data_IF_455760110915
#
_entry.id   IF_455760110915
#
_cell.length_a   1.000
_cell.length_b   1.000
_cell.length_c   1.000
_cell.angle_alpha   90.00
_cell.angle_beta   90.00
_cell.angle_gamma   90.00
#
_symmetry.space_group_name_H-M   'P 1'
#
loop_
_entity.id
_entity.type
_entity.pdbx_description
1 polymer ?
#
# COMPACT_ATOMS: atom_id res chain seq x y z
N UNK A 1 -8.74 13.51 -7.51
CA UNK A 1 -9.48 13.22 -6.27
C UNK A 1 -9.07 13.63 -5.33
N UNK A 2 -9.34 13.81 -3.98
CA UNK A 2 -9.07 14.51 -2.73
C UNK A 2 -8.08 13.41 -2.20
N UNK A 3 -6.90 13.85 -1.97
CA UNK A 3 -6.11 12.64 -0.68
C UNK A 3 -6.63 12.00 0.34
N UNK A 4 -6.47 10.85 0.60
CA UNK A 4 -7.01 10.26 1.76
C UNK A 4 -6.76 11.02 3.22
N UNK A 5 -5.08 11.52 2.91
CA UNK A 5 -4.62 12.52 4.12
C UNK A 5 -5.28 13.96 4.49
N UNK A 6 -5.82 14.37 3.42
CA UNK A 6 -6.72 15.68 3.28
C UNK A 6 -8.35 15.50 3.50
N UNK A 7 -8.39 14.26 3.16
CA UNK A 7 -10.07 14.24 3.31
C UNK A 7 -10.39 13.83 5.03
N UNK A 8 -9.26 13.28 5.95
CA UNK A 8 -9.75 12.76 6.96
C UNK A 8 -8.62 13.35 8.26
N UNK A 9 -7.93 14.42 7.90
CA UNK A 9 -7.01 15.51 8.49
C UNK A 9 -5.78 14.18 9.44
N UNK A 10 -5.29 13.10 8.26
CA UNK A 10 -4.27 12.14 8.84
C UNK A 10 -3.40 12.92 8.29
N UNK A 11 -2.19 12.22 9.22
CA UNK A 11 -0.62 12.20 8.58
C UNK A 11 -0.15 10.95 8.60
N UNK A 12 1.00 11.36 7.46
CA UNK A 12 1.12 9.71 6.65
C UNK A 12 1.91 8.61 7.75
N UNK A 13 2.21 9.04 8.92
CA UNK A 13 2.27 8.11 9.96
C UNK A 13 1.14 7.46 10.70
N UNK A 14 0.37 8.22 10.65
CA UNK A 14 -1.31 7.45 11.30
C UNK A 14 -1.85 6.44 9.36
N UNK A 15 -1.67 6.64 8.69
CA UNK A 15 -1.41 6.23 7.26
C UNK A 15 -0.79 4.78 7.38
N UNK A 16 0.42 4.47 7.74
CA UNK A 16 1.41 3.65 7.91
C UNK A 16 0.93 2.85 8.71
N UNK A 17 0.47 3.31 9.73
CA UNK A 17 -0.06 2.58 10.89
C UNK A 17 -1.05 2.00 10.67
N UNK A 18 -2.34 2.61 10.11
CA UNK A 18 -3.37 1.92 9.97
C UNK A 18 -2.79 0.61 9.29
N UNK A 19 -1.88 0.82 8.39
CA UNK A 19 -1.49 0.00 7.23
C UNK A 19 -1.31 -1.56 7.32
N UNK A 20 -0.79 -1.40 8.49
CA UNK A 20 0.14 -2.03 9.82
C UNK A 20 -1.55 -2.79 10.63
N UNK A 21 -2.44 -1.85 11.42
CA UNK A 21 -3.09 -2.41 11.99
C UNK A 21 -4.03 -3.53 10.94
N UNK A 22 -4.41 -2.65 9.72
CA UNK A 22 -5.14 -3.69 8.89
C UNK A 22 -5.08 -5.20 8.44
N UNK A 23 -3.29 -5.29 8.62
CA UNK A 23 -2.69 -6.07 8.42
C UNK A 23 -2.92 -7.83 9.29
N UNK A 24 -2.39 -6.93 10.47
CA UNK A 24 -2.70 -7.62 11.80
C UNK A 24 -3.83 -8.20 11.87
N UNK A 25 -5.00 -7.58 11.87
CA UNK A 25 -6.52 -7.77 12.27
C UNK A 25 -7.48 -8.65 10.76
N UNK A 26 -6.41 -8.35 9.71
CA UNK A 26 -6.78 -9.29 8.70
C UNK A 26 -7.99 -8.64 7.64
N UNK A 27 -7.96 -6.68 7.59
CA UNK A 27 -9.15 -6.11 7.17
C UNK A 27 -9.22 -6.57 5.84
N UNK A 28 -11.06 -6.43 5.40
CA UNK A 28 -11.32 -6.99 4.58
C UNK A 28 -12.06 -5.97 3.33
N UNK A 29 -11.11 -4.45 3.92
CA UNK A 29 -11.45 -3.76 2.44
C UNK A 29 -10.70 -3.51 1.93
N UNK A 30 -10.08 -4.28 0.57
CA UNK A 30 -9.28 -3.86 -0.45
C UNK A 30 -9.41 -2.69 -1.19
N UNK A 31 -10.45 -2.12 -1.11
CA UNK A 31 -10.51 -0.64 -1.91
C UNK A 31 -9.99 0.55 -1.37
N UNK A 32 -10.35 0.16 -0.14
CA UNK A 32 -9.29 1.17 1.04
C UNK A 32 -7.87 0.78 1.29
N UNK A 33 -7.61 -0.05 0.93
CA UNK A 33 -6.29 -0.80 1.18
C UNK A 33 -5.53 0.02 -0.11
N UNK A 34 -6.12 -0.25 -1.31
CA UNK A 34 -5.29 0.71 -2.51
C UNK A 34 -5.34 1.94 -2.20
N UNK A 35 -6.44 2.71 -1.48
CA UNK A 35 -6.55 4.02 -1.75
C UNK A 35 -5.38 4.39 -0.72
N UNK A 36 -5.55 4.20 0.63
CA UNK A 36 -4.23 4.60 1.77
C UNK A 36 -2.99 3.94 0.89
N UNK A 37 -3.16 3.00 0.38
CA UNK A 37 -1.36 2.33 0.29
C UNK A 37 -0.58 3.36 -1.36
N UNK A 38 -1.79 3.52 -1.96
CA UNK A 38 -1.08 4.14 -3.41
C UNK A 38 -0.56 5.52 -2.92
N UNK A 39 -2.01 6.09 -1.78
CA UNK A 39 -0.83 7.57 -1.59
C UNK A 39 0.07 7.66 -0.98
N UNK A 40 0.38 6.57 -0.05
CA UNK A 40 1.92 6.18 0.81
C UNK A 40 2.58 5.98 -0.42
N UNK A 41 2.26 5.39 -1.34
CA UNK A 41 3.64 5.11 -1.91
C UNK A 41 4.23 6.06 -3.24
N UNK A 42 2.60 7.08 -3.63
CA UNK A 42 2.82 8.00 -4.54
C UNK A 42 3.46 9.08 -3.72
N UNK A 43 3.42 9.46 -2.26
CA UNK A 43 3.80 10.86 -1.97
C UNK A 43 4.71 10.57 -0.61
N UNK A 44 4.79 9.31 0.02
CA UNK A 44 5.39 8.94 1.26
C UNK A 44 6.60 8.57 0.85
N UNK A 45 7.13 7.53 -0.31
CA UNK A 45 7.80 6.50 0.14
C UNK A 45 9.47 6.56 0.67
N UNK A 46 9.57 7.54 0.13
CA UNK A 46 10.87 8.19 0.57
C UNK A 46 11.01 8.38 2.32
N UNK A 47 10.21 8.18 2.63
CA UNK A 47 9.95 8.32 4.26
C UNK A 47 9.35 6.98 4.78
N UNK A 48 9.08 5.85 4.39
CA UNK A 48 8.34 4.59 4.95
C UNK A 48 9.32 3.57 4.80
N UNK A 49 10.84 3.90 4.56
CA UNK A 49 11.89 3.00 5.14
C UNK A 49 11.34 1.94 4.56
N UNK A 50 12.06 0.54 5.20
CA UNK A 50 11.64 -0.79 4.91
C UNK A 50 10.17 -1.20 5.11
N UNK A 51 9.37 -0.06 5.70
CA UNK A 51 7.92 -0.75 5.33
C UNK A 51 7.42 -0.28 4.27
N UNK A 52 8.18 0.23 3.37
CA UNK A 52 7.27 0.25 1.85
C UNK A 52 7.12 -1.05 1.43
N UNK A 53 8.05 -1.68 1.51
CA UNK A 53 8.24 -3.53 0.93
C UNK A 53 6.35 -3.65 1.62
N UNK A 54 6.15 -3.81 2.66
CA UNK A 54 5.30 -4.40 3.50
C UNK A 54 3.86 -3.97 2.37
N UNK A 55 3.97 -2.49 2.46
CA UNK A 55 2.89 -1.81 1.66
C UNK A 55 2.53 -2.22 0.30
N UNK A 56 3.48 -2.49 -0.30
CA UNK A 56 3.57 -3.00 -1.77
C UNK A 56 3.09 -4.03 -1.94
N UNK A 57 3.36 -5.18 -1.23
CA UNK A 57 3.01 -6.36 -0.83
C UNK A 57 1.44 -6.41 -0.57
N UNK A 58 1.09 -5.22 0.43
CA UNK A 58 -0.43 -5.01 1.00
C UNK A 58 -1.64 -4.58 -0.39
N UNK A 59 -1.26 -3.47 -0.96
CA UNK A 59 -1.46 -2.93 -1.91
C UNK A 59 -1.78 -3.83 -3.14
N UNK A 60 -0.95 -5.06 -3.32
CA UNK A 60 -0.66 -5.75 -4.86
C UNK A 60 -1.77 -6.71 -4.09
N UNK A 61 -1.97 -7.19 -3.22
CA UNK A 61 -2.75 -8.19 -2.79
C UNK A 61 -4.55 -7.65 -2.90
N UNK A 62 -4.52 -6.53 -1.86
CA UNK A 62 -5.89 -5.76 -2.39
C UNK A 62 -6.21 -5.82 -3.99
N UNK A 63 -5.17 -4.99 -4.54
CA UNK A 63 -5.49 -4.86 -5.66
C UNK A 63 -5.81 -6.12 -6.59
N UNK A 64 -5.23 -6.89 -6.46
CA UNK A 64 -5.45 -8.70 -6.83
C UNK A 64 -7.13 -9.49 -6.34
N UNK A 65 -7.39 -8.83 -5.83
CA UNK A 65 -8.77 -8.77 -4.70
C UNK A 65 -9.74 -8.07 -5.80
N UNK A 66 -9.51 -7.15 -5.88
CA UNK A 66 -10.31 -6.16 -6.52
C UNK A 66 -9.85 -5.98 -7.97
N UNK A 67 -9.73 -6.79 -8.87
CA UNK A 67 -9.29 -6.87 -10.37
C UNK A 67 -8.55 -5.57 -10.87
N UNK A 68 -7.98 -4.90 -10.22
CA UNK A 68 -6.94 -3.84 -10.29
C UNK A 68 -5.47 -4.22 -10.96
N UNK A 69 -5.28 -4.85 -11.72
CA UNK A 69 -4.33 -5.56 -12.42
C UNK A 69 -3.19 -5.00 -12.91
N UNK A 70 -3.48 -3.97 -13.22
CA UNK A 70 -2.70 -2.53 -13.30
C UNK A 70 -1.56 -1.88 -12.41
N UNK A 71 -2.28 -1.98 -11.01
CA UNK A 71 -2.04 -1.91 -9.92
C UNK A 71 -1.07 -2.87 -9.43
N UNK A 72 -1.82 -4.25 -8.81
CA UNK A 72 -1.07 -5.41 -8.77
C UNK A 72 0.17 -5.40 -9.28
N UNK A 73 0.32 -5.49 -11.04
CA UNK A 73 1.59 -5.52 -11.46
C UNK A 73 2.50 -4.52 -11.66
N UNK A 74 2.37 -3.55 -11.15
CA UNK A 74 3.18 -2.48 -10.93
C UNK A 74 3.70 -2.17 -9.24
N UNK A 75 3.21 -2.62 -8.35
CA UNK A 75 3.51 -3.29 -7.19
C UNK A 75 4.46 -4.69 -7.53
N UNK A 76 4.41 -5.79 -8.06
CA UNK A 76 5.00 -6.60 -7.95
C UNK A 76 6.06 -6.64 -9.02
N UNK A 77 6.20 -5.95 -9.77
CA UNK A 77 7.18 -5.14 -10.12
C UNK A 77 8.48 -4.36 -9.45
N UNK A 78 8.22 -3.55 -8.51
CA UNK A 78 8.90 -3.07 -7.62
C UNK A 78 9.58 -3.92 -6.62
N UNK A 79 8.29 -4.97 -5.89
CA UNK A 79 8.92 -6.32 -5.06
C UNK A 79 9.95 -6.98 -5.88
N UNK A 80 9.79 -7.40 -7.39
CA UNK A 80 10.86 -8.08 -7.73
C UNK A 80 12.08 -7.30 -7.87
N UNK A 81 11.84 -6.24 -8.15
CA UNK A 81 13.22 -5.57 -8.48
C UNK A 81 14.25 -5.58 -7.02
N UNK A 82 13.44 -5.03 -5.89
CA UNK A 82 14.32 -5.25 -4.85
C UNK A 82 14.26 -6.48 -3.85
N UNK A 83 13.58 -7.59 -4.41
CA UNK A 83 14.46 -9.15 -3.80
C UNK A 83 13.85 -9.87 -5.12
N UNK A 84 15.39 -9.86 -5.99
CA UNK A 84 15.24 -10.85 -6.79
C UNK A 84 15.69 -12.16 -6.68
N UNK A 85 14.86 -12.54 -6.99
CA UNK A 85 15.13 -14.58 -6.55
C UNK A 85 14.10 -15.31 -5.82
N UNK A 86 13.20 -13.88 -4.86
CA UNK A 86 12.45 -14.64 -3.92
C UNK A 86 11.68 -15.39 -4.97
N UNK A 87 11.31 -16.23 -4.50
CA UNK A 87 10.02 -17.52 -4.95
C UNK A 87 9.35 -18.03 -3.83
#
# INVERSE_FOLDING_TARGET
>A
MSKVSDMFDVTWEEMRDKMKTWREENYRNSEHIIEVGEELLNEHASKLGDDIWIIYEQVMIAALDCGRDDIAMSCLQELRRQFPGSH
#
